data_IF_555807510921
#
_entry.id   IF_555807510921
#
_cell.length_a   1.000
_cell.length_b   1.000
_cell.length_c   1.000
_cell.angle_alpha   90.00
_cell.angle_beta   90.00
_cell.angle_gamma   90.00
#
_symmetry.space_group_name_H-M   'P 1'
#
loop_
_entity.id
_entity.type
_entity.pdbx_description
1 polymer ?
#
# COMPACT_ATOMS: atom_id res chain seq x y z
N UNK A 1 15.23 5.39 3.82
CA UNK A 1 14.10 4.71 4.44
C UNK A 1 14.16 4.56 6.19
N UNK A 2 13.28 4.29 6.87
CA UNK A 2 13.39 4.86 8.33
C UNK A 2 13.13 3.09 9.05
N UNK A 3 13.20 2.75 9.75
CA UNK A 3 13.40 1.64 10.75
C UNK A 3 11.57 1.50 10.68
N UNK A 4 10.94 0.96 10.75
CA UNK A 4 9.76 0.45 10.99
C UNK A 4 8.56 0.89 10.40
N UNK A 5 9.03 2.07 8.61
CA UNK A 5 8.21 2.47 8.51
C UNK A 5 7.32 1.66 7.33
N UNK A 6 5.98 1.37 7.59
CA UNK A 6 5.17 0.72 6.12
C UNK A 6 5.32 1.64 5.01
N UNK A 7 5.16 0.19 3.92
CA UNK A 7 5.18 0.91 2.61
C UNK A 7 4.50 -0.25 1.85
N UNK A 8 4.50 0.02 0.51
CA UNK A 8 3.32 -0.78 -0.02
C UNK A 8 4.51 -1.24 -1.60
N UNK A 9 4.20 -2.49 -1.84
CA UNK A 9 5.38 -3.34 -2.55
C UNK A 9 4.59 -3.80 -3.51
N UNK A 10 4.89 -4.37 -4.77
CA UNK A 10 4.67 -5.26 -5.89
C UNK A 10 5.31 -6.35 -5.35
N UNK A 11 3.77 -7.50 -5.15
CA UNK A 11 4.49 -8.53 -4.80
C UNK A 11 5.73 -9.12 -6.12
N UNK A 12 5.48 -8.89 -7.24
CA UNK A 12 5.96 -9.73 -8.25
C UNK A 12 6.94 -8.90 -8.55
N UNK A 13 7.35 -7.43 -8.18
CA UNK A 13 9.21 -7.19 -8.32
C UNK A 13 9.45 -7.78 -6.89
N UNK A 14 9.30 -8.06 -5.74
CA UNK A 14 9.48 -8.17 -4.41
C UNK A 14 11.28 -9.36 -4.88
N UNK A 15 11.21 -9.64 -5.57
CA UNK A 15 12.55 -10.51 -5.90
C UNK A 15 13.69 -10.26 -6.88
N UNK A 16 13.52 -8.83 -7.24
CA UNK A 16 14.16 -8.17 -8.07
C UNK A 16 14.54 -7.20 -7.34
N UNK A 17 16.33 -6.84 -7.66
CA UNK A 17 16.84 -5.69 -6.51
C UNK A 17 16.44 -4.68 -6.89
N UNK A 18 16.60 -3.35 -6.29
CA UNK A 18 15.50 -2.10 -6.47
C UNK A 18 15.95 -1.67 -7.66
N UNK A 19 17.49 -1.38 -8.14
CA UNK A 19 17.79 -0.62 -9.11
C UNK A 19 17.16 -1.61 -10.95
N UNK A 20 16.45 -2.37 -10.67
CA UNK A 20 15.94 -3.89 -12.02
C UNK A 20 14.57 -3.83 -11.73
N UNK A 21 13.86 -2.80 -10.80
CA UNK A 21 12.62 -2.15 -10.08
C UNK A 21 11.63 -1.67 -11.72
N UNK A 22 10.71 -1.93 -11.77
CA UNK A 22 10.26 -0.43 -12.43
C UNK A 22 9.69 0.36 -11.77
N UNK A 23 9.34 1.83 -12.20
CA UNK A 23 9.26 2.73 -11.07
C UNK A 23 7.45 2.84 -10.49
N UNK A 24 7.86 3.55 -9.17
CA UNK A 24 6.66 3.02 -8.11
C UNK A 24 6.68 1.24 -7.86
N UNK A 25 7.30 0.55 -8.07
CA UNK A 25 7.28 -1.13 -7.64
C UNK A 25 7.42 -0.59 -5.95
N UNK A 26 7.64 0.25 -5.31
CA UNK A 26 8.09 0.35 -4.02
C UNK A 26 7.43 1.87 -3.47
N UNK A 27 6.77 2.36 -2.42
CA UNK A 27 5.85 3.36 -2.18
C UNK A 27 5.72 3.58 -0.96
N UNK A 28 6.30 4.85 0.05
CA UNK A 28 5.78 4.94 1.32
C UNK A 28 5.00 6.08 1.42
N UNK A 29 3.75 6.11 1.71
CA UNK A 29 2.76 6.52 1.47
C UNK A 29 3.27 7.94 3.16
N UNK A 30 2.92 9.08 2.54
CA UNK A 30 3.53 10.13 4.04
C UNK A 30 2.43 10.22 5.38
N UNK A 31 1.45 9.32 4.87
CA UNK A 31 0.14 9.25 5.75
C UNK A 31 -0.91 8.06 5.70
N UNK A 32 -1.57 7.61 6.88
CA UNK A 32 -2.67 6.64 6.26
C UNK A 32 -4.02 7.06 5.00
N UNK A 33 -4.07 8.60 5.21
CA UNK A 33 -4.72 9.51 3.96
C UNK A 33 -4.67 9.41 2.62
N UNK A 34 -2.98 9.14 3.05
CA UNK A 34 -2.29 9.19 1.63
C UNK A 34 -2.50 7.79 0.55
N UNK A 35 -2.75 6.48 1.52
CA UNK A 35 -2.45 5.45 0.76
C UNK A 35 -3.56 5.05 -0.65
N UNK A 36 -4.93 5.63 -0.65
CA UNK A 36 -5.51 5.58 -1.93
C UNK A 36 -4.84 6.22 -2.59
N UNK A 37 -4.54 7.08 -2.94
CA UNK A 37 -3.93 8.09 -3.58
C UNK A 37 -2.25 7.21 -4.31
N UNK A 38 -1.79 6.34 -3.30
CA UNK A 38 -0.32 5.90 -3.85
C UNK A 38 -0.85 4.95 -4.46
N UNK A 39 -2.07 3.93 -4.06
CA UNK A 39 -2.38 2.81 -4.64
C UNK A 39 -2.62 3.30 -6.08
N UNK A 40 -3.29 4.38 -6.53
CA UNK A 40 -4.19 4.76 -7.88
C UNK A 40 -2.86 4.98 -8.28
N UNK A 41 -1.72 6.08 -7.64
CA UNK A 41 -0.27 6.40 -8.70
C UNK A 41 0.15 4.99 -9.02
N UNK A 42 0.48 4.04 -8.27
CA UNK A 42 1.12 2.60 -8.70
C UNK A 42 0.35 1.73 -9.89
N UNK A 43 -1.37 1.91 -9.56
CA UNK A 43 -1.83 1.01 -10.39
C UNK A 43 -1.91 2.16 -11.76
N UNK A 44 -1.51 3.31 -12.05
CA UNK A 44 -1.28 4.35 -12.71
C UNK A 44 -0.15 3.94 -13.97
N UNK A 45 1.05 3.90 -13.05
CA UNK A 45 2.09 4.48 -13.59
C UNK A 45 3.15 2.76 -13.73
N UNK A 46 2.40 2.04 -12.45
CA UNK A 46 3.52 1.00 -12.08
C UNK A 46 3.34 0.22 -13.03
N UNK A 47 1.48 -0.65 -12.55
CA UNK A 47 1.04 -1.79 -12.90
C UNK A 47 1.36 -1.80 -14.47
N UNK A 48 0.84 -0.65 -15.57
CA UNK A 48 0.98 -0.91 -17.25
C UNK A 48 2.67 -1.04 -17.46
N UNK A 49 3.65 -0.76 -16.55
CA UNK A 49 4.74 -0.62 -16.98
C UNK A 49 5.85 -2.53 -16.70
N UNK A 50 4.89 -2.70 -15.31
CA UNK A 50 6.02 -4.09 -14.83
C UNK A 50 5.52 -5.08 -15.59
N UNK A 51 7.41 -5.53 -15.81
CA UNK A 51 7.20 -6.66 -16.77
C UNK A 51 7.13 -8.11 -15.71
N UNK A 52 7.31 -7.80 -14.68
CA UNK A 52 6.76 -9.25 -13.60
C UNK A 52 5.65 -9.59 -13.06
N UNK A 53 4.30 -8.41 -13.66
CA UNK A 53 3.51 -9.07 -13.77
C UNK A 53 2.69 -9.90 -15.13
N UNK A 54 2.33 -10.93 -14.03
CA UNK A 54 2.05 -12.18 -15.42
C UNK A 54 1.13 -11.60 -16.11
N UNK A 55 0.81 -12.23 -17.15
CA UNK A 55 -0.09 -11.94 -18.53
C UNK A 55 -1.53 -11.76 -17.98
N UNK A 56 -1.80 -13.25 -17.44
CA UNK A 56 -3.23 -13.63 -16.78
C UNK A 56 -3.56 -12.37 -15.86
N UNK A 57 -2.84 -12.19 -14.86
CA UNK A 57 -3.31 -10.98 -13.89
C UNK A 57 -3.41 -9.37 -14.44
N UNK A 58 -2.44 -9.89 -15.20
CA UNK A 58 -2.44 -8.28 -16.23
C UNK A 58 -4.28 -8.12 -16.72
N UNK A 59 -4.54 -8.75 -17.26
CA UNK A 59 -5.72 -8.87 -18.32
C UNK A 59 -6.60 -8.96 -17.23
N UNK A 60 -7.24 -9.68 -15.97
CA UNK A 60 -8.21 -9.58 -15.14
C UNK A 60 -8.05 -8.39 -14.69
N UNK A 61 -6.58 -7.33 -14.54
CA UNK A 61 -6.41 -6.19 -13.56
C UNK A 61 -7.51 -5.41 -14.99
N UNK A 62 -6.87 -5.62 -16.12
CA UNK A 62 -7.65 -4.34 -17.00
C UNK A 62 -8.77 -4.67 -17.41
N UNK A 63 -9.42 -5.85 -17.18
CA UNK A 63 -10.97 -6.13 -17.35
C UNK A 63 -11.92 -5.55 -16.32
N UNK A 64 -10.92 -5.58 -14.96
CA UNK A 64 -11.88 -5.19 -12.98
C UNK A 64 -11.74 -3.16 -13.89
N UNK A 65 -10.76 -2.65 -14.29
CA UNK A 65 -10.41 -1.50 -14.20
C UNK A 65 -11.97 -0.56 -14.42
N UNK A 66 -12.30 -1.14 -15.57
CA UNK A 66 -13.81 -0.33 -16.49
C UNK A 66 -14.94 -0.55 -15.60
N UNK A 67 -15.18 -1.52 -14.32
CA UNK A 67 -16.29 -1.84 -13.48
C UNK A 67 -16.91 -0.86 -12.58
N UNK A 68 -16.34 0.18 -12.05
CA UNK A 68 -16.63 0.81 -10.64
C UNK A 68 -17.89 1.58 -10.82
N UNK A 69 -18.69 0.83 -10.36
CA UNK A 69 -19.81 1.73 -10.34
C UNK A 69 -20.23 3.07 -9.49
N UNK A 70 -20.70 4.10 -10.06
CA UNK A 70 -20.44 5.52 -9.70
C UNK A 70 -21.57 5.67 -8.50
N UNK A 71 -20.84 6.61 -7.78
CA UNK A 71 -21.95 6.64 -6.35
C UNK A 71 -21.34 5.64 -4.71
N UNK A 72 -20.32 4.86 -5.28
CA UNK A 72 -20.53 4.09 -3.53
C UNK A 72 -19.44 4.61 -2.70
N UNK A 73 -19.69 5.18 -2.19
CA UNK A 73 -18.64 6.19 -1.15
C UNK A 73 -17.19 6.63 -1.86
N UNK A 74 -16.36 7.10 -0.78
CA UNK A 74 -15.19 7.49 -1.16
C UNK A 74 -13.78 6.70 -0.90
N UNK A 75 -13.45 5.94 -1.76
CA UNK A 75 -12.39 4.91 -1.47
C UNK A 75 -11.34 5.71 -0.75
N UNK A 76 -11.30 6.65 -0.57
CA UNK A 76 -10.13 7.13 0.23
C UNK A 76 -10.98 6.57 1.88
N UNK A 77 -11.83 7.21 2.41
CA UNK A 77 -12.45 6.53 3.30
C UNK A 77 -12.29 5.02 3.92
N UNK A 78 -12.42 4.04 2.93
CA UNK A 78 -12.44 2.70 3.27
C UNK A 78 -11.17 2.55 3.45
N UNK A 79 -9.86 2.67 2.71
CA UNK A 79 -8.76 2.76 2.98
C UNK A 79 -8.60 3.37 4.28
N UNK A 80 -8.52 4.54 5.01
CA UNK A 80 -7.92 5.02 6.23
C UNK A 80 -8.89 4.34 7.11
N UNK A 81 -10.25 3.52 7.03
CA UNK A 81 -10.80 2.72 8.54
C UNK A 81 -10.29 1.63 8.32
N UNK A 82 -9.65 0.84 6.96
CA UNK A 82 -8.87 -0.14 7.07
C UNK A 82 -7.78 -0.47 7.47
N UNK A 83 -6.85 1.05 7.43
CA UNK A 83 -5.42 1.09 8.19
C UNK A 83 -5.23 1.55 9.54
N UNK A 84 -6.61 2.00 10.22
CA UNK A 84 -6.84 2.05 11.33
C UNK A 84 -7.09 0.55 11.82
N UNK A 85 -8.42 -0.15 11.62
CA UNK A 85 -8.45 -1.27 12.51
C UNK A 85 -6.86 -1.91 12.25
N UNK A 86 -5.67 -1.92 11.04
CA UNK A 86 -4.43 -2.50 11.17
C UNK A 86 -3.62 -1.92 11.84
N UNK A 87 -4.18 -0.75 12.92
CA UNK A 87 -3.73 -0.50 13.76
C UNK A 87 -2.48 0.71 13.00
N UNK A 88 -2.49 0.83 11.91
CA UNK A 88 -1.57 1.68 11.01
C UNK A 88 -1.83 3.27 11.63
N UNK A 89 -0.50 3.98 12.25
CA UNK A 89 -0.69 5.30 12.84
C UNK A 89 0.10 6.24 12.05
N UNK A 90 -0.08 7.87 11.95
CA UNK A 90 0.52 8.32 11.01
C UNK A 90 1.49 8.99 11.73
N UNK A 91 3.11 9.29 11.42
CA UNK A 91 4.30 9.48 12.65
C UNK A 91 4.80 10.89 11.29
N UNK A 92 5.52 11.68 12.08
CA UNK A 92 6.80 12.64 11.54
C UNK A 92 7.43 11.79 10.46
N UNK A 93 7.69 11.11 10.32
CA UNK A 93 8.25 9.68 9.05
C UNK A 93 7.32 8.94 8.35
N UNK A 94 5.75 9.41 8.64
CA UNK A 94 5.31 8.65 7.56
C UNK A 94 4.46 7.26 8.52
N UNK A 95 3.65 5.98 7.89
CA UNK A 95 3.27 5.36 8.75
C UNK A 95 3.89 4.22 9.29
N UNK A 96 3.64 4.14 10.44
CA UNK A 96 3.89 3.10 11.03
C UNK A 96 3.28 1.96 11.84
N UNK A 97 3.70 0.95 12.67
CA UNK A 97 2.38 -0.06 13.39
C UNK A 97 2.70 0.89 14.38
N UNK A 98 1.38 0.65 14.97
CA UNK A 98 1.24 1.15 16.32
C UNK A 98 1.58 0.07 17.23
N UNK A 99 2.63 0.44 18.13
CA UNK A 99 3.13 -0.69 19.41
C UNK A 99 2.04 -1.74 19.73
N UNK A 100 2.24 -2.88 19.21
CA UNK A 100 1.61 -3.97 20.84
C UNK A 100 2.51 -3.99 21.96
N UNK A 101 2.84 -3.42 23.24
CA UNK A 101 3.36 -3.15 24.00
C UNK A 101 2.24 -2.15 25.27
N UNK A 102 1.30 -3.24 25.53
CA UNK A 102 0.88 -3.46 26.76
C UNK A 102 0.14 -4.37 27.48
N UNK A 103 1.10 -4.34 28.54
CA UNK A 103 0.95 -5.67 29.46
C UNK A 103 1.33 -6.94 29.36
N UNK A 104 2.60 -7.14 30.12
CA UNK A 104 2.85 -8.14 31.01
C UNK A 104 4.04 -7.49 32.00
N UNK A 105 4.22 -6.87 32.77
CA UNK A 105 5.06 -6.87 34.50
C UNK A 105 4.45 -6.49 35.29
N UNK A 106 2.89 -7.17 36.09
CA UNK A 106 2.66 -6.38 37.36
C UNK A 106 3.85 -7.11 38.16
N UNK A 107 3.68 -5.92 39.10
CA UNK A 107 4.63 -6.00 40.41
C UNK A 107 4.01 -7.58 41.40
N UNK A 108 5.42 -7.87 41.73
CA UNK A 108 5.09 -8.65 43.10
C UNK A 108 6.85 -9.39 43.69
#
# INVERSE_FOLDING_TARGET
MILGQVGIRCIHCAHLRPKDRAERAVCYPSSISRIYQTVADMQRFHFEQCREIPDETRKIYKSLKTTRPRGVGSPQTYWVQSAKLLNLIDSDNGILFGNSESNSTENS
#
